data_IF_275723972416
#
_entry.id   IF_275723972416
#
_cell.length_a   1.000
_cell.length_b   1.000
_cell.length_c   1.000
_cell.angle_alpha   90.00
_cell.angle_beta   90.00
_cell.angle_gamma   90.00
#
_symmetry.space_group_name_H-M   'P 1'
#
loop_
_entity.id
_entity.type
_entity.pdbx_description
1 polymer ?
#
# COMPACT_ATOMS: atom_id res chain seq x y z
N UNK A 1 1.92 -13.60 -5.52
CA UNK A 1 2.29 -12.52 -4.62
C UNK A 1 3.65 -11.61 -5.15
N UNK A 2 3.52 -10.68 -6.02
CA UNK A 2 4.68 -9.80 -6.17
C UNK A 2 5.26 -8.75 -5.08
N UNK A 3 6.49 -8.96 -4.51
CA UNK A 3 6.78 -7.95 -3.38
C UNK A 3 6.94 -6.58 -4.05
N UNK A 4 6.02 -5.70 -4.05
CA UNK A 4 6.34 -4.02 -4.63
C UNK A 4 7.82 -4.14 -3.86
N UNK A 5 8.44 -3.89 -4.77
CA UNK A 5 9.31 -2.48 -4.23
C UNK A 5 9.55 -1.36 -4.52
N UNK A 6 9.10 -0.60 -3.78
CA UNK A 6 9.00 1.08 -3.59
C UNK A 6 10.48 1.64 -3.38
N UNK A 7 11.33 1.36 -4.77
CA UNK A 7 12.43 1.91 -4.44
C UNK A 7 12.64 3.72 -3.93
N UNK A 8 13.11 3.71 -3.14
CA UNK A 8 12.86 5.30 -2.11
C UNK A 8 13.98 6.08 -2.03
N UNK A 9 14.77 7.20 -2.82
CA UNK A 9 16.05 7.98 -2.15
C UNK A 9 15.56 8.54 -1.05
N UNK A 10 16.65 8.24 -0.13
CA UNK A 10 16.78 9.14 1.43
C UNK A 10 17.55 10.28 0.76
N UNK A 11 16.79 11.88 1.14
CA UNK A 11 17.46 12.86 1.03
C UNK A 11 17.88 13.11 2.53
N UNK A 12 18.77 13.38 2.91
CA UNK A 12 19.50 13.52 4.47
C UNK A 12 19.70 14.76 4.11
N UNK A 13 19.11 15.98 5.44
CA UNK A 13 19.66 17.13 4.89
C UNK A 13 19.90 16.84 6.90
N UNK A 14 21.40 17.37 6.38
CA UNK A 14 22.02 17.79 7.30
C UNK A 14 22.50 18.82 7.74
N UNK A 15 21.57 19.27 8.78
CA UNK A 15 21.56 20.48 9.47
C UNK A 15 22.77 20.46 10.41
N UNK A 16 23.88 21.39 10.18
CA UNK A 16 25.12 21.42 10.83
C UNK A 16 25.13 22.77 11.96
N UNK A 17 24.80 23.05 12.92
CA UNK A 17 24.86 23.85 13.98
C UNK A 17 26.57 23.71 14.44
N UNK A 18 27.24 23.96 14.14
CA UNK A 18 28.70 24.87 14.50
C UNK A 18 29.47 24.19 15.90
N UNK A 19 30.56 23.67 15.41
CA UNK A 19 31.88 24.01 15.82
C UNK A 19 32.67 22.89 15.15
N UNK A 20 34.18 23.85 14.30
CA UNK A 20 35.09 23.17 14.10
C UNK A 20 35.53 21.83 13.84
N UNK A 21 34.49 20.91 13.70
CA UNK A 21 34.95 19.30 13.24
C UNK A 21 34.63 19.07 11.77
N UNK A 22 35.13 18.10 11.44
CA UNK A 22 34.11 17.21 10.11
C UNK A 22 33.30 16.58 10.09
N UNK A 23 32.51 17.56 9.11
CA UNK A 23 30.98 16.55 9.59
C UNK A 23 31.33 15.11 9.29
N UNK A 24 30.47 14.14 10.50
CA UNK A 24 30.21 13.05 10.01
C UNK A 24 29.13 12.87 8.77
N UNK A 25 29.00 12.14 7.82
CA UNK A 25 28.64 12.01 6.89
C UNK A 25 27.35 11.01 6.58
N UNK A 26 26.28 11.21 6.55
CA UNK A 26 25.11 10.29 6.62
C UNK A 26 24.93 9.88 5.63
N UNK A 27 25.00 9.26 4.42
CA UNK A 27 24.29 9.11 3.42
C UNK A 27 23.83 7.44 3.12
N UNK A 28 23.07 7.48 1.77
CA UNK A 28 22.58 6.28 1.29
C UNK A 28 21.57 6.51 2.11
N UNK A 29 20.52 4.98 2.19
CA UNK A 29 19.19 4.25 2.84
C UNK A 29 18.22 4.97 1.63
N UNK A 30 17.48 3.20 1.74
CA UNK A 30 16.37 2.89 1.10
C UNK A 30 15.25 2.51 1.83
N UNK A 31 14.04 2.89 1.72
CA UNK A 31 13.13 2.76 2.36
C UNK A 31 12.52 1.56 1.46
N UNK A 32 11.88 0.95 1.94
CA UNK A 32 10.58 -0.18 1.66
C UNK A 32 9.77 -0.41 2.55
N UNK A 33 8.38 -0.26 1.74
CA UNK A 33 7.16 -0.14 2.71
C UNK A 33 6.63 -1.11 2.74
N UNK A 34 6.17 -2.38 3.65
CA UNK A 34 5.15 -3.35 3.19
C UNK A 34 3.86 -3.53 2.62
N UNK A 35 3.40 -2.25 2.28
CA UNK A 35 2.16 -1.87 2.14
C UNK A 35 1.87 -0.24 2.13
N UNK A 36 0.72 0.05 1.73
CA UNK A 36 0.55 1.74 1.46
C UNK A 36 0.23 2.33 2.48
N UNK A 37 0.03 3.42 3.05
CA UNK A 37 -0.76 4.17 3.46
C UNK A 37 -1.86 4.75 3.50
N UNK A 38 -3.02 4.13 4.44
CA UNK A 38 -4.47 4.36 4.04
C UNK A 38 -4.72 5.38 4.78
N UNK A 39 -5.21 6.36 4.00
CA UNK A 39 -5.85 7.83 4.36
C UNK A 39 -7.04 7.43 5.29
N UNK A 40 -7.16 8.68 6.35
CA UNK A 40 -8.21 8.85 7.10
C UNK A 40 -8.80 8.08 8.34
N UNK A 41 -7.21 6.70 8.35
CA UNK A 41 -7.08 5.78 9.35
C UNK A 41 -5.82 5.35 10.36
N UNK A 42 -6.01 4.74 11.24
CA UNK A 42 -4.51 4.64 11.71
C UNK A 42 -4.27 3.71 10.98
N UNK A 43 -2.87 3.63 10.23
CA UNK A 43 -2.23 2.62 9.86
C UNK A 43 -1.28 2.13 10.30
N UNK A 44 -0.75 0.82 9.81
CA UNK A 44 0.57 0.06 10.46
C UNK A 44 1.27 -0.56 9.70
N UNK A 45 1.98 -0.17 9.45
CA UNK A 45 2.98 -0.64 7.84
C UNK A 45 4.96 -0.69 8.60
N UNK A 46 4.97 -2.04 8.01
CA UNK A 46 6.34 -2.34 8.24
C UNK A 46 7.18 -1.57 7.10
N UNK A 47 8.31 -1.90 8.04
CA UNK A 47 9.63 -0.83 7.06
C UNK A 47 10.82 -1.25 7.22
N UNK A 48 11.73 -0.98 5.92
CA UNK A 48 13.03 -1.66 6.17
C UNK A 48 14.54 -0.58 5.54
N UNK A 49 14.71 -0.10 6.41
CA UNK A 49 15.75 0.75 5.87
C UNK A 49 17.06 0.08 5.41
N UNK A 50 17.74 0.22 4.32
CA UNK A 50 19.15 -0.87 3.64
C UNK A 50 19.81 0.63 3.49
N UNK A 51 21.18 0.30 3.09
CA UNK A 51 22.12 0.84 2.89
C UNK A 51 22.46 1.88 3.68
N UNK A 52 22.21 2.33 5.03
CA UNK A 52 22.41 3.58 5.29
C UNK A 52 23.91 3.58 5.77
N UNK A 53 24.44 4.56 5.35
CA UNK A 53 25.80 4.58 5.69
C UNK A 53 26.14 5.67 6.77
N UNK A 54 27.15 5.48 7.37
CA UNK A 54 27.44 6.64 8.81
C UNK A 54 29.19 6.61 8.56
N UNK A 55 29.88 7.68 7.75
CA UNK A 55 31.06 7.83 7.76
C UNK A 55 32.15 9.12 8.35
N UNK A 56 32.88 8.73 8.98
CA UNK A 56 33.43 9.80 9.71
C UNK A 56 34.47 11.15 8.75
N UNK A 57 34.41 10.34 7.70
CA UNK A 57 35.54 11.25 7.02
C UNK A 57 36.92 11.53 7.26
N UNK A 58 37.24 10.42 8.27
CA UNK A 58 38.63 10.35 8.71
C UNK A 58 38.89 10.71 9.66
N UNK A 59 37.82 11.54 10.51
CA UNK A 59 37.93 11.94 11.67
C UNK A 59 38.66 10.70 12.47
N UNK A 60 39.38 10.93 13.51
CA UNK A 60 39.79 10.05 14.71
C UNK A 60 39.01 9.41 15.31
N UNK A 61 38.40 8.69 14.58
CA UNK A 61 37.30 7.84 15.77
C UNK A 61 37.76 7.09 17.17
N UNK A 62 37.10 7.91 18.47
CA UNK A 62 37.75 7.01 19.55
C UNK A 62 37.19 5.65 19.79
N UNK A 63 37.68 4.54 20.41
CA UNK A 63 37.38 3.07 20.64
C UNK A 63 36.16 3.36 20.77
N UNK A 64 35.30 4.45 21.79
CA UNK A 64 33.63 4.27 22.33
C UNK A 64 32.89 5.10 21.55
N UNK A 65 33.05 5.09 19.87
CA UNK A 65 32.06 5.23 19.08
C UNK A 65 31.10 4.62 18.45
N UNK A 66 29.75 4.98 18.77
CA UNK A 66 28.53 4.11 18.80
C UNK A 66 27.61 4.48 17.96
N UNK A 67 27.09 3.98 17.00
CA UNK A 67 25.37 4.42 16.87
C UNK A 67 24.37 3.70 17.73
N UNK A 68 23.34 4.60 18.31
CA UNK A 68 21.93 3.49 19.17
C UNK A 68 20.74 4.65 18.53
N UNK A 69 19.85 3.45 18.60
CA UNK A 69 18.56 4.02 18.20
C UNK A 69 17.80 4.65 19.55
N UNK A 70 16.91 5.69 19.27
CA UNK A 70 15.99 5.93 20.59
C UNK A 70 15.03 4.95 20.38
N UNK A 71 14.91 4.68 22.10
CA UNK A 71 13.64 3.87 22.79
C UNK A 71 12.21 4.59 21.89
N UNK A 72 12.00 6.24 21.70
CA UNK A 72 10.74 6.61 21.66
C UNK A 72 11.08 7.28 20.01
N UNK A 73 10.44 6.65 18.78
CA UNK A 73 11.02 7.09 17.43
C UNK A 73 9.63 7.88 17.09
N UNK A 74 9.34 8.91 17.22
CA UNK A 74 8.10 9.31 16.48
C UNK A 74 8.70 10.85 16.01
N UNK A 75 7.24 11.42 14.78
CA UNK A 75 7.38 13.07 14.69
C UNK A 75 7.19 13.82 15.39
N UNK A 76 7.51 14.97 15.25
CA UNK A 76 6.93 16.21 16.39
C UNK A 76 5.32 15.98 16.83
N UNK A 77 4.71 16.15 15.91
CA UNK A 77 3.50 16.22 16.59
C UNK A 77 2.68 14.25 16.91
N UNK A 78 3.65 13.71 16.66
CA UNK A 78 3.27 12.28 16.36
C UNK A 78 2.53 11.57 15.73
N UNK A 79 2.35 12.32 14.43
CA UNK A 79 1.46 11.92 13.12
C UNK A 79 2.43 10.46 13.05
N UNK A 80 3.65 9.88 12.80
CA UNK A 80 4.15 9.14 12.67
C UNK A 80 5.03 8.52 14.06
N UNK A 81 5.06 7.18 14.27
CA UNK A 81 5.81 6.39 15.30
C UNK A 81 6.24 5.15 14.99
N UNK A 82 7.07 4.81 15.68
CA UNK A 82 8.17 3.77 15.12
C UNK A 82 7.71 2.81 16.32
N UNK A 83 6.89 1.29 16.10
CA UNK A 83 7.37 0.44 17.20
C UNK A 83 7.87 -0.71 16.55
N UNK A 84 8.83 -1.33 17.38
CA UNK A 84 9.64 -2.25 16.67
C UNK A 84 10.95 -2.58 16.37
N UNK A 85 11.54 -1.04 16.85
CA UNK A 85 12.58 -0.49 16.17
C UNK A 85 13.84 -1.73 16.06
N UNK A 86 14.85 -2.17 14.98
CA UNK A 86 15.79 -2.99 14.95
C UNK A 86 16.94 -2.58 14.50
N UNK A 87 17.96 -2.51 14.77
CA UNK A 87 19.18 -2.71 13.84
C UNK A 87 19.94 -3.94 13.51
N UNK A 88 20.46 -3.73 12.26
CA UNK A 88 21.03 -5.05 11.69
C UNK A 88 22.47 -4.39 11.36
N UNK A 89 23.41 -4.94 11.64
CA UNK A 89 24.74 -4.48 10.30
C UNK A 89 25.66 -5.44 10.16
N UNK A 90 25.67 -5.56 9.17
CA UNK A 90 26.33 -7.04 8.24
C UNK A 90 27.94 -7.51 8.52
N UNK A 91 28.66 -6.53 8.90
CA UNK A 91 30.02 -6.00 9.08
C UNK A 91 30.43 -5.42 10.42
N UNK A 92 29.36 -4.74 11.73
CA UNK A 92 29.78 -3.99 12.73
C UNK A 92 29.62 -5.05 13.96
N UNK A 93 30.00 -4.56 15.31
CA UNK A 93 29.74 -5.37 16.47
C UNK A 93 28.10 -4.35 16.94
N UNK A 94 27.75 -5.11 17.20
CA UNK A 94 26.20 -4.90 17.65
C UNK A 94 26.09 -5.43 19.16
N UNK A 95 25.93 -4.30 20.33
CA UNK A 95 26.28 -5.32 21.34
C UNK A 95 24.73 -5.25 22.27
N UNK A 96 25.00 -5.72 23.56
CA UNK A 96 23.63 -6.29 24.24
C UNK A 96 22.35 -5.31 24.25
N UNK A 97 23.05 -3.97 24.49
CA UNK A 97 22.11 -2.43 24.45
C UNK A 97 22.00 -2.21 22.94
N UNK A 98 21.69 -3.09 22.40
CA UNK A 98 21.82 -2.60 20.61
C UNK A 98 22.56 -1.50 20.05
N UNK A 99 23.44 -1.38 20.65
CA UNK A 99 24.74 -0.07 20.02
C UNK A 99 25.54 -1.24 18.17
N UNK A 100 25.62 0.00 17.43
CA UNK A 100 26.28 -0.45 16.15
C UNK A 100 27.57 0.12 16.67
N UNK A 101 29.16 -0.06 17.21
CA UNK A 101 30.12 -0.16 17.64
C UNK A 101 30.93 0.31 16.16
N UNK A 102 31.87 1.37 15.93
CA UNK A 102 32.40 1.62 14.54
C UNK A 102 33.46 0.53 15.03
N UNK A 103 33.84 -0.76 14.66
CA UNK A 103 34.42 -1.60 14.96
C UNK A 103 33.97 -2.88 14.32
N UNK A 104 34.71 -3.73 13.60
CA UNK A 104 34.62 -4.65 12.74
C UNK A 104 34.38 -5.65 13.99
N UNK A 105 34.19 -7.50 13.46
CA UNK A 105 34.27 -8.54 14.14
C UNK A 105 35.16 -8.82 15.23
N UNK A 106 36.35 -8.19 14.45
CA UNK A 106 37.78 -8.23 14.98
C UNK A 106 38.42 -7.31 16.15
N UNK A 107 37.41 -6.41 15.95
CA UNK A 107 37.54 -5.21 17.03
C UNK A 107 38.10 -4.04 15.98
N UNK A 108 38.69 -4.12 14.76
CA UNK A 108 39.63 -2.79 14.36
C UNK A 108 38.40 -1.90 14.05
N UNK A 109 39.01 -0.62 13.96
CA UNK A 109 38.15 0.79 14.20
C UNK A 109 38.37 0.93 12.60
N UNK A 110 36.71 1.04 12.66
CA UNK A 110 36.08 1.45 11.31
C UNK A 110 36.23 3.04 11.15
N UNK A 111 35.88 3.28 9.79
CA UNK A 111 35.85 4.85 9.53
C UNK A 111 34.37 4.94 8.80
N UNK A 112 33.60 4.00 8.75
CA UNK A 112 31.94 3.82 8.03
C UNK A 112 31.82 2.18 9.13
N UNK A 113 30.46 2.52 9.09
CA UNK A 113 29.25 1.45 9.42
C UNK A 113 28.45 1.59 8.72
N UNK A 114 27.86 0.71 8.48
CA UNK A 114 26.76 0.30 7.36
C UNK A 114 25.51 -0.47 8.17
N UNK A 115 24.70 0.40 8.16
CA UNK A 115 23.48 0.00 8.99
C UNK A 115 21.82 -0.16 8.33
N UNK A 116 21.23 -1.24 8.44
CA UNK A 116 20.14 -1.31 8.24
C UNK A 116 19.13 -1.47 9.34
N UNK A 117 17.84 -0.97 9.07
CA UNK A 117 17.14 -0.42 10.35
C UNK A 117 15.56 -1.09 9.92
N UNK A 118 15.18 -1.58 10.91
CA UNK A 118 13.66 -2.64 10.47
C UNK A 118 12.78 -2.19 11.64
N UNK A 119 11.39 -1.57 11.21
CA UNK A 119 10.84 -1.73 11.86
C UNK A 119 9.00 -1.60 11.62
N UNK A 120 7.88 -1.08 12.45
CA UNK A 120 6.54 -0.95 12.09
C UNK A 120 6.77 0.61 11.72
N UNK A 121 6.00 1.56 10.91
CA UNK A 121 5.41 2.91 10.80
C UNK A 121 4.00 2.70 11.23
N UNK A 122 3.55 3.69 12.24
CA UNK A 122 2.34 3.75 12.91
C UNK A 122 1.64 5.43 12.45
N UNK A 123 0.42 5.53 11.45
CA UNK A 123 0.42 6.65 10.64
C UNK A 123 -0.75 6.66 11.52
N UNK A 124 -0.79 7.84 12.41
CA UNK A 124 -2.23 8.22 12.99
C UNK A 124 -2.65 9.56 12.49
N UNK A 125 -3.79 9.71 11.55
CA UNK A 125 -4.48 10.35 10.36
C UNK A 125 -5.26 11.72 11.40
N UNK A 126 -5.40 11.23 12.35
CA UNK A 126 -6.24 12.06 13.48
C UNK A 126 -5.08 13.25 14.06
N UNK A 127 -3.91 13.00 13.66
CA UNK A 127 -2.71 14.10 14.30
C UNK A 127 -2.40 14.62 12.79
N UNK A 128 -2.52 14.17 11.53
CA UNK A 128 -1.80 14.80 10.24
C UNK A 128 -2.17 16.37 9.86
N UNK A 129 -0.97 16.92 9.75
CA UNK A 129 -1.87 18.47 9.75
C UNK A 129 -0.63 18.37 8.44
N UNK A 130 -1.44 19.02 6.77
CA UNK A 130 -0.86 19.09 5.94
C UNK A 130 0.36 20.16 5.53
N UNK A 131 0.75 20.98 6.15
CA UNK A 131 1.62 21.64 6.31
C UNK A 131 2.63 21.71 7.19
N UNK A 132 2.26 20.77 8.61
CA UNK A 132 3.04 21.03 9.60
C UNK A 132 4.55 20.26 9.30
N UNK A 133 5.73 20.64 9.16
CA UNK A 133 6.89 19.95 8.57
C UNK A 133 7.86 19.16 9.51
N UNK A 134 7.38 19.26 10.59
CA UNK A 134 7.32 18.22 11.77
C UNK A 134 6.76 16.79 11.65
N UNK A 135 5.58 16.60 10.63
CA UNK A 135 5.00 15.30 10.54
C UNK A 135 5.91 14.28 10.00
N UNK A 136 6.22 14.87 9.39
CA UNK A 136 7.63 13.64 8.33
C UNK A 136 8.83 13.47 8.88
N UNK A 137 9.08 14.35 9.85
CA UNK A 137 10.66 14.32 10.61
C UNK A 137 10.97 13.12 11.74
N UNK A 138 11.63 12.37 11.10
CA UNK A 138 11.81 11.04 12.45
C UNK A 138 13.39 11.58 12.79
N UNK A 139 13.65 11.61 14.24
CA UNK A 139 15.27 11.19 14.81
C UNK A 139 15.05 9.61 15.34
N UNK A 140 16.08 9.00 14.67
CA UNK A 140 16.13 7.21 14.63
C UNK A 140 16.87 7.19 15.97
N UNK A 141 17.94 8.19 16.25
CA UNK A 141 19.02 7.70 16.65
C UNK A 141 20.33 8.83 17.04
N UNK A 142 20.80 8.56 17.83
CA UNK A 142 22.19 9.36 17.96
C UNK A 142 23.46 8.55 17.64
N UNK A 143 24.25 9.11 16.82
CA UNK A 143 25.68 8.86 16.63
C UNK A 143 26.33 9.20 18.23
N UNK A 144 27.51 8.58 18.67
CA UNK A 144 28.19 9.35 19.79
C UNK A 144 29.46 8.79 19.50
N UNK A 145 30.53 9.94 19.34
CA UNK A 145 31.86 9.83 19.59
C UNK A 145 32.75 10.51 20.69
N UNK A 146 33.68 9.64 21.11
CA UNK A 146 34.67 10.58 22.01
C UNK A 146 33.90 10.50 24.27
N UNK A 147 34.56 10.70 24.65
CA UNK A 147 34.43 10.79 26.14
C UNK A 147 33.29 12.22 26.54
N UNK A 148 33.51 13.28 25.82
CA UNK A 148 33.14 14.74 26.10
C UNK A 148 32.38 14.76 25.15
N UNK A 149 31.51 14.15 24.30
CA UNK A 149 30.23 14.69 23.53
C UNK A 149 30.68 15.32 22.43
N UNK A 150 30.93 14.31 21.19
CA UNK A 150 30.47 14.47 19.72
C UNK A 150 28.88 13.92 20.05
N UNK A 151 28.16 14.28 19.49
CA UNK A 151 26.84 13.53 18.80
C UNK A 151 26.43 14.02 18.22
N UNK A 152 25.84 13.36 17.32
CA UNK A 152 24.85 13.59 15.97
C UNK A 152 23.69 12.88 15.91
N UNK A 153 22.08 13.79 15.93
CA UNK A 153 21.18 12.51 15.29
C UNK A 153 20.85 12.17 14.22
N UNK A 154 20.90 11.09 13.95
CA UNK A 154 20.21 10.56 12.28
C UNK A 154 19.01 11.21 12.63
N UNK A 155 18.97 11.47 11.85
CA UNK A 155 17.33 12.47 11.11
C UNK A 155 17.10 12.18 10.10
N UNK A 156 15.73 11.38 9.74
CA UNK A 156 14.71 11.00 7.96
C UNK A 156 13.73 11.83 8.73
N UNK A 157 13.89 12.54 6.65
CA UNK A 157 12.82 13.06 6.16
C UNK A 157 11.65 12.36 5.06
N UNK A 158 10.58 11.89 5.39
CA UNK A 158 9.98 10.74 4.75
C UNK A 158 8.70 11.39 4.27
N UNK A 159 9.03 13.52 3.83
CA UNK A 159 7.77 13.47 3.05
C UNK A 159 7.49 13.56 1.59
N UNK A 160 8.67 12.82 0.80
CA UNK A 160 8.35 12.70 -0.35
C UNK A 160 7.76 11.28 -0.54
N UNK A 161 8.19 10.43 0.48
CA UNK A 161 7.98 8.97 0.71
C UNK A 161 6.67 8.95 1.34
N UNK A 162 6.29 9.37 2.24
CA UNK A 162 5.02 9.59 2.82
C UNK A 162 4.06 9.82 1.76
N UNK A 163 3.91 11.11 1.06
CA UNK A 163 2.99 11.52 0.02
C UNK A 163 3.16 10.35 -1.19
N UNK A 164 3.83 10.06 -1.76
CA UNK A 164 3.54 8.59 -2.81
C UNK A 164 2.82 7.56 -2.24
N UNK A 165 3.23 6.90 -0.83
CA UNK A 165 2.90 5.80 -0.25
C UNK A 165 1.05 5.90 -0.01
N UNK A 166 0.35 7.40 0.44
CA UNK A 166 -0.76 7.19 0.71
C UNK A 166 -2.14 7.18 -0.12
N UNK A 167 -2.35 6.69 0.42
CA UNK A 167 -3.68 6.15 -0.80
C UNK A 167 -4.88 5.99 -0.24
N UNK A 168 -5.86 6.55 -0.18
CA UNK A 168 -7.29 6.50 -0.53
C UNK A 168 -8.21 5.31 -0.22
N UNK A 169 -9.38 5.37 0.90
CA UNK A 169 -9.35 3.97 0.94
C UNK A 169 -10.61 3.48 -0.04
N UNK A 170 -10.55 2.55 -0.83
CA UNK A 170 -11.39 2.20 -1.74
C UNK A 170 -13.00 1.65 -0.99
N UNK A 171 -13.77 1.93 -1.03
CA UNK A 171 -15.58 1.48 -0.51
C UNK A 171 -15.95 0.74 -1.83
N UNK A 172 -16.14 -0.58 -1.85
CA UNK A 172 -17.18 -0.92 -2.78
C UNK A 172 -18.78 -1.17 -2.35
N UNK A 173 -19.73 -0.82 -2.46
CA UNK A 173 -21.40 -0.87 -2.31
C UNK A 173 -22.12 -1.35 -3.06
N UNK A 174 -22.52 -2.64 -2.63
CA UNK A 174 -23.48 -3.04 -3.89
C UNK A 174 -24.82 -2.45 -3.64
N UNK A 175 -25.47 -2.07 -4.92
CA UNK A 175 -26.62 -0.91 -5.15
C UNK A 175 -27.61 -1.74 -5.57
N UNK A 176 -27.48 -2.93 -6.34
CA UNK A 176 -28.49 -4.00 -6.31
C UNK A 176 -27.40 -5.13 -7.34
N UNK A 177 -27.45 -6.32 -6.70
CA UNK A 177 -27.64 -7.56 -7.09
C UNK A 177 -27.89 -8.11 -8.01
N UNK A 178 -26.87 -9.28 -8.95
CA UNK A 178 -27.34 -9.63 -10.49
C UNK A 178 -28.75 -10.44 -10.50
N UNK A 179 -29.54 -10.10 -11.55
CA UNK A 179 -30.76 -11.49 -11.45
C UNK A 179 -30.89 -11.54 -13.17
N UNK A 180 -30.54 -12.57 -13.54
CA UNK A 180 -30.75 -13.41 -14.60
C UNK A 180 -32.46 -12.99 -14.91
N UNK A 181 -33.08 -12.97 -14.15
CA UNK A 181 -34.78 -13.08 -14.40
C UNK A 181 -34.94 -14.08 -14.45
N UNK A 182 -36.50 -13.99 -15.27
CA UNK A 182 -37.47 -15.22 -15.20
C UNK A 182 -37.66 -15.87 -16.53
N UNK A 183 -37.48 -17.30 -16.64
CA UNK A 183 -38.01 -17.62 -18.03
C UNK A 183 -37.98 -19.38 -18.01
N UNK A 184 -38.23 -20.08 -18.86
CA UNK A 184 -38.56 -21.52 -19.26
C UNK A 184 -37.27 -22.26 -19.54
N UNK A 185 -36.98 -23.68 -19.17
CA UNK A 185 -35.69 -24.27 -19.67
C UNK A 185 -35.83 -24.26 -20.96
N UNK A 186 -34.41 -24.51 -21.82
CA UNK A 186 -33.94 -24.05 -22.94
C UNK A 186 -34.21 -22.98 -23.33
N UNK A 187 -33.83 -21.90 -22.21
CA UNK A 187 -33.50 -20.40 -22.95
C UNK A 187 -32.53 -20.19 -22.29
N UNK A 188 -32.06 -19.14 -22.86
CA UNK A 188 -30.67 -18.17 -22.68
C UNK A 188 -31.29 -17.06 -21.24
N UNK A 189 -30.96 -16.92 -20.38
CA UNK A 189 -30.74 -15.93 -19.50
C UNK A 189 -29.92 -15.05 -19.90
N UNK A 190 -29.64 -13.75 -19.79
CA UNK A 190 -28.63 -12.68 -19.72
C UNK A 190 -29.34 -11.19 -19.31
N UNK A 191 -28.50 -10.91 -18.38
CA UNK A 191 -28.52 -9.95 -17.56
C UNK A 191 -28.71 -8.56 -18.82
N UNK A 192 -28.00 -8.42 -19.86
CA UNK A 192 -28.24 -7.33 -20.72
C UNK A 192 -29.16 -7.43 -21.23
N UNK A 193 -29.56 -6.81 -21.80
CA UNK A 193 -31.02 -5.87 -22.22
C UNK A 193 -31.30 -6.67 -23.59
N UNK A 194 -32.19 -7.25 -24.29
CA UNK A 194 -31.95 -7.96 -25.81
C UNK A 194 -30.88 -8.81 -26.01
N UNK A 195 -30.44 -9.58 -25.05
CA UNK A 195 -29.67 -10.48 -25.26
C UNK A 195 -29.86 -11.79 -24.89
N UNK A 196 -31.09 -12.15 -24.08
CA UNK A 196 -31.30 -13.08 -23.35
C UNK A 196 -32.91 -13.41 -23.77
N UNK A 197 -33.52 -14.23 -23.38
CA UNK A 197 -35.11 -14.62 -23.69
C UNK A 197 -35.89 -14.56 -21.95
N UNK A 198 -34.94 -13.95 -20.97
CA UNK A 198 -35.64 -13.71 -19.46
C UNK A 198 -36.17 -12.62 -19.87
N UNK A 199 -37.00 -12.73 -18.60
CA UNK A 199 -37.89 -11.21 -17.98
C UNK A 199 -37.46 -11.03 -16.90
N UNK A 200 -37.49 -9.57 -16.92
CA UNK A 200 -36.92 -8.74 -15.43
C UNK A 200 -35.26 -9.10 -15.11
N UNK A 201 -34.89 -9.62 -16.30
CA UNK A 201 -32.99 -9.63 -15.88
C UNK A 201 -32.27 -8.47 -15.78
N UNK A 202 -31.58 -7.97 -15.13
CA UNK A 202 -30.86 -6.69 -14.80
C UNK A 202 -29.43 -7.11 -14.41
N UNK A 203 -28.52 -6.14 -14.76
CA UNK A 203 -27.38 -6.75 -14.07
C UNK A 203 -27.24 -6.45 -12.38
N UNK A 204 -25.97 -6.42 -12.42
CA UNK A 204 -25.33 -6.29 -10.39
C UNK A 204 -24.68 -4.57 -10.93
N UNK A 205 -25.45 -3.72 -9.66
CA UNK A 205 -24.44 -2.76 -10.18
C UNK A 205 -23.67 -2.31 -8.81
N UNK A 206 -22.68 -1.84 -8.72
CA UNK A 206 -21.69 -1.51 -7.39
C UNK A 206 -21.21 0.02 -7.97
N UNK A 207 -21.30 0.31 -6.85
CA UNK A 207 -20.72 2.05 -6.77
C UNK A 207 -18.98 1.09 -6.07
N UNK A 208 -18.30 2.37 -6.50
CA UNK A 208 -16.70 2.30 -5.93
C UNK A 208 -16.63 3.71 -5.56
N UNK A 209 -16.20 3.84 -4.74
CA UNK A 209 -15.28 5.17 -3.80
C UNK A 209 -14.34 5.54 -3.39
N UNK A 210 -13.98 6.10 -4.00
CA UNK A 210 -12.60 6.67 -3.68
C UNK A 210 -12.34 8.51 -3.20
N UNK A 211 -11.42 8.85 -2.21
CA UNK A 211 -11.53 10.41 -2.21
C UNK A 211 -10.56 10.80 -3.13
N UNK A 212 -10.98 11.66 -4.23
CA UNK A 212 -9.77 11.82 -5.38
C UNK A 212 -9.45 13.50 -4.57
N UNK A 213 -10.27 13.94 -3.47
CA UNK A 213 -9.49 15.33 -3.55
C UNK A 213 -8.36 15.53 -3.27
N UNK A 214 -7.52 13.99 -2.85
CA UNK A 214 -5.47 14.44 -2.28
C UNK A 214 -4.74 13.67 -2.74
N UNK A 215 -5.57 13.02 -3.99
CA UNK A 215 -4.22 12.36 -4.59
C UNK A 215 -3.76 13.33 -5.55
N UNK A 216 -2.33 13.37 -5.40
CA UNK A 216 -1.43 14.35 -6.33
C UNK A 216 -1.94 13.60 -8.33
N UNK A 217 -2.02 14.48 -8.62
CA UNK A 217 -2.57 15.34 -10.19
C UNK A 217 -2.33 13.60 -11.30
N UNK A 218 -1.94 12.23 -10.57
CA UNK A 218 -2.26 11.47 -11.09
C UNK A 218 -3.34 10.18 -10.78
N UNK A 219 -4.29 10.00 -11.76
CA UNK A 219 -5.75 9.45 -11.61
C UNK A 219 -5.32 8.41 -11.37
N UNK A 220 -5.73 7.89 -10.06
CA UNK A 220 -5.92 7.05 -9.24
C UNK A 220 -6.63 5.41 -10.12
N UNK A 221 -5.78 4.82 -10.75
CA UNK A 221 -6.09 3.49 -11.60
C UNK A 221 -6.28 2.56 -10.28
N UNK A 222 -7.50 1.93 -10.94
CA UNK A 222 -8.47 0.65 -9.97
C UNK A 222 -8.28 -0.46 -10.90
N UNK A 223 -7.65 -1.68 -10.42
CA UNK A 223 -7.68 -2.82 -11.48
C UNK A 223 -8.69 -3.62 -10.57
N UNK A 224 -10.16 -4.28 -11.19
CA UNK A 224 -11.15 -5.06 -10.86
C UNK A 224 -10.59 -5.91 -10.94
N UNK A 225 -10.77 -7.31 -10.52
CA UNK A 225 -10.78 -8.72 -10.70
C UNK A 225 -12.27 -9.38 -10.04
N UNK A 226 -12.80 -10.17 -11.31
CA UNK A 226 -14.00 -11.08 -10.64
C UNK A 226 -13.81 -12.28 -10.90
N UNK A 227 -14.94 -12.92 -10.46
CA UNK A 227 -14.60 -14.92 -11.03
C UNK A 227 -15.03 -14.76 -12.69
N UNK A 228 -14.55 -15.50 -13.64
CA UNK A 228 -14.92 -15.48 -15.00
C UNK A 228 -16.62 -16.37 -15.37
N UNK A 229 -16.94 -17.61 -14.26
CA UNK A 229 -18.06 -18.27 -13.84
C UNK A 229 -17.96 -18.49 -12.30
N UNK A 230 -19.10 -18.22 -12.65
CA UNK A 230 -19.77 -19.00 -11.08
C UNK A 230 -20.36 -20.18 -11.24
N UNK A 231 -20.96 -20.74 -10.03
CA UNK A 231 -21.83 -21.90 -10.27
C UNK A 231 -23.24 -21.68 -9.15
N UNK A 232 -24.21 -21.42 -9.27
CA UNK A 232 -25.48 -21.01 -8.72
C UNK A 232 -26.16 -22.62 -8.68
N UNK A 233 -27.00 -22.75 -7.60
CA UNK A 233 -27.63 -23.70 -6.93
C UNK A 233 -29.16 -23.48 -6.40
N UNK A 234 -29.87 -24.42 -7.06
CA UNK A 234 -31.46 -24.99 -6.35
C UNK A 234 -31.62 -24.91 -4.55
N UNK A 235 -32.80 -25.27 -4.47
CA UNK A 235 -33.09 -25.75 -2.95
C UNK A 235 -33.28 -27.43 -2.93
N UNK A 236 -32.70 -27.76 -4.17
CA UNK A 236 -33.05 -29.69 -4.64
C UNK A 236 -31.38 -29.88 -4.86
N UNK A 237 -30.71 -28.99 -4.28
CA UNK A 237 -28.69 -29.06 -4.98
C UNK A 237 -28.51 -29.22 -6.50
N UNK A 238 -29.46 -28.69 -7.33
CA UNK A 238 -28.93 -28.92 -8.70
C UNK A 238 -28.30 -27.42 -9.11
N UNK A 239 -27.67 -27.53 -9.65
CA UNK A 239 -26.34 -26.61 -9.91
C UNK A 239 -26.81 -26.28 -11.49
N UNK A 240 -25.98 -24.51 -11.36
CA UNK A 240 -25.72 -24.31 -13.05
C UNK A 240 -24.86 -23.26 -13.43
N UNK A 241 -24.02 -23.15 -14.01
CA UNK A 241 -22.88 -22.50 -14.23
C UNK A 241 -23.25 -21.06 -14.84
N UNK A 242 -23.06 -19.56 -14.39
CA UNK A 242 -23.21 -18.26 -14.81
C UNK A 242 -22.18 -18.21 -15.53
N UNK A 243 -21.88 -17.24 -16.51
CA UNK A 243 -20.61 -16.81 -16.84
C UNK A 243 -21.19 -14.83 -16.56
N UNK A 244 -20.07 -14.41 -15.93
CA UNK A 244 -19.77 -13.13 -15.67
C UNK A 244 -18.98 -12.76 -16.60
N UNK A 245 -19.30 -10.87 -16.57
CA UNK A 245 -18.38 -10.31 -17.93
C UNK A 245 -18.54 -8.69 -17.08
N UNK A 246 -18.17 -7.90 -17.09
CA UNK A 246 -18.05 -6.71 -17.41
C UNK A 246 -18.88 -5.81 -18.42
N UNK A 247 -19.41 -5.16 -18.02
CA UNK A 247 -20.38 -4.08 -18.98
C UNK A 247 -19.63 -3.06 -19.34
N UNK A 248 -19.41 -2.44 -20.87
CA UNK A 248 -18.24 -1.72 -21.32
C UNK A 248 -18.66 -0.09 -20.99
N UNK A 249 -20.11 -0.23 -20.10
CA UNK A 249 -20.49 1.58 -19.88
C UNK A 249 -20.46 1.48 -18.20
N UNK A 250 -19.61 2.29 -17.95
CA UNK A 250 -19.39 2.76 -16.45
C UNK A 250 -20.09 4.54 -16.84
N UNK A 251 -20.06 4.57 -14.93
CA UNK A 251 -20.76 6.46 -14.86
C UNK A 251 -19.51 6.68 -13.33
N UNK A 252 -19.01 7.79 -14.17
CA UNK A 252 -18.13 8.37 -13.06
C UNK A 252 -16.70 8.55 -13.03
N UNK A 253 -16.22 7.75 -13.98
CA UNK A 253 -15.16 7.14 -14.94
C UNK A 253 -14.78 6.57 -16.06
N UNK A 254 -13.75 6.13 -16.66
CA UNK A 254 -13.41 5.73 -18.38
C UNK A 254 -12.98 4.38 -17.62
N UNK A 255 -13.64 3.54 -18.63
CA UNK A 255 -12.59 2.02 -18.68
C UNK A 255 -10.79 2.54 -19.58
N UNK A 256 -10.33 1.64 -18.29
CA UNK A 256 -8.75 1.68 -19.52
C UNK A 256 -8.61 0.60 -19.93
N UNK A 257 -7.48 -0.64 -19.67
CA UNK A 257 -7.21 -1.53 -20.40
C UNK A 257 -8.65 -2.55 -20.16
N UNK A 258 -9.58 -3.14 -20.98
CA UNK A 258 -10.22 -4.40 -20.84
C UNK A 258 -9.38 -5.50 -20.74
N UNK A 259 -8.58 -6.39 -20.04
CA UNK A 259 -7.86 -7.35 -20.83
C UNK A 259 -8.91 -8.84 -21.62
N UNK A 260 -8.22 -9.26 -22.04
CA UNK A 260 -9.21 -10.15 -23.17
C UNK A 260 -9.68 -11.57 -22.50
N UNK A 261 -10.18 -11.02 -21.74
CA UNK A 261 -10.70 -12.32 -20.76
C UNK A 261 -12.25 -11.85 -20.02
N UNK A 262 -12.63 -10.37 -19.77
CA UNK A 262 -13.95 -10.18 -19.68
C UNK A 262 -13.85 -10.22 -17.90
N UNK A 263 -13.13 -10.28 -17.33
CA UNK A 263 -13.01 -10.71 -15.55
C UNK A 263 -12.07 -9.72 -15.06
N UNK A 264 -11.22 -8.84 -15.69
CA UNK A 264 -10.31 -8.02 -14.92
C UNK A 264 -10.35 -6.88 -16.09
N UNK A 265 -10.47 -5.67 -15.06
CA UNK A 265 -10.48 -4.71 -16.16
C UNK A 265 -9.84 -3.71 -15.29
N UNK A 266 -9.06 -2.86 -15.62
CA UNK A 266 -8.58 -0.78 -15.33
C UNK A 266 -9.72 -0.18 -15.39
N UNK A 267 -9.90 0.42 -14.50
CA UNK A 267 -10.86 1.77 -14.61
C UNK A 267 -10.24 3.08 -13.82
N UNK A 268 -10.24 4.34 -14.19
CA UNK A 268 -9.94 5.44 -13.62
C UNK A 268 -10.44 6.19 -13.87
N UNK A 269 -11.17 7.08 -12.68
CA UNK A 269 -11.82 8.15 -11.83
C UNK A 269 -11.49 9.42 -12.86
N UNK A 270 -12.48 9.78 -13.28
CA UNK A 270 -12.93 11.49 -13.90
C UNK A 270 -12.54 12.46 -12.76
N UNK A 271 -11.72 12.93 -13.11
CA UNK A 271 -11.26 14.42 -12.23
C UNK A 271 -12.66 14.91 -11.37
N UNK A 272 -12.24 14.97 -10.37
CA UNK A 272 -13.40 15.77 -9.20
C UNK A 272 -14.35 14.76 -9.06
N UNK A 273 -14.70 13.26 -9.62
CA UNK A 273 -15.66 12.63 -9.44
C UNK A 273 -14.98 11.37 -8.16
N UNK A 274 -15.70 11.24 -7.23
CA UNK A 274 -15.70 10.64 -5.89
C UNK A 274 -15.64 9.19 -5.99
N UNK A 275 -16.76 8.61 -7.26
CA UNK A 275 -17.61 7.40 -7.30
C UNK A 275 -17.86 6.67 -8.72
N UNK A 276 -17.14 5.69 -8.74
CA UNK A 276 -17.48 5.35 -9.73
C UNK A 276 -18.84 3.98 -10.00
N UNK A 277 -19.88 3.98 -10.75
CA UNK A 277 -20.72 2.82 -10.89
C UNK A 277 -20.40 2.21 -11.95
N UNK A 278 -20.39 1.13 -11.66
CA UNK A 278 -20.11 -0.14 -12.52
C UNK A 278 -20.87 -1.16 -12.62
N UNK A 279 -21.30 -2.13 -14.18
CA UNK A 279 -22.35 -3.20 -14.09
C UNK A 279 -21.59 -4.25 -14.18
N UNK A 280 -21.82 -5.25 -13.36
CA UNK A 280 -21.79 -6.69 -13.98
C UNK A 280 -22.93 -7.64 -14.26
N UNK A 281 -22.51 -7.73 -15.84
CA UNK A 281 -23.41 -8.65 -16.71
C UNK A 281 -23.22 -10.63 -16.34
N UNK A 282 -24.23 -11.05 -16.31
CA UNK A 282 -24.42 -12.80 -16.25
C UNK A 282 -24.92 -12.87 -17.92
N UNK A 283 -24.54 -13.98 -18.17
CA UNK A 283 -25.59 -14.71 -18.49
C UNK A 283 -25.36 -16.44 -18.77
N UNK A 284 -26.21 -17.41 -18.58
CA UNK A 284 -26.31 -18.28 -18.30
C UNK A 284 -27.81 -19.28 -19.82
N UNK A 285 -26.80 -20.36 -20.46
CA UNK A 285 -27.61 -21.07 -20.64
C UNK A 285 -28.59 -22.39 -20.34
N UNK A 286 -29.64 -22.54 -20.44
CA UNK A 286 -30.37 -24.00 -19.95
C UNK A 286 -30.62 -25.04 -20.78
N UNK A 287 -31.07 -26.08 -20.56
CA UNK A 287 -31.23 -27.02 -21.12
C UNK A 287 -32.90 -27.34 -20.92
N UNK A 288 -33.47 -28.06 -22.21
CA UNK A 288 -35.13 -28.27 -21.84
C UNK A 288 -35.14 -28.98 -20.76
N UNK A 289 -34.73 -30.55 -20.10
CA UNK A 289 -34.42 -31.18 -19.15
C UNK A 289 -34.38 -30.30 -17.79
N UNK A 290 -33.72 -29.33 -18.12
CA UNK A 290 -33.40 -28.66 -17.13
C UNK A 290 -34.54 -28.32 -15.54
N UNK A 291 -34.27 -28.57 -14.25
CA UNK A 291 -35.13 -28.48 -13.22
C UNK A 291 -35.55 -27.19 -12.73
N UNK A 292 -36.62 -27.36 -12.67
CA UNK A 292 -37.82 -25.51 -12.33
C UNK A 292 -37.25 -24.99 -10.76
N UNK A 293 -37.00 -23.70 -10.48
CA UNK A 293 -36.69 -23.73 -9.59
C UNK A 293 -35.58 -22.52 -9.08
N UNK A 294 -35.41 -21.78 -7.95
CA UNK A 294 -34.73 -20.51 -7.98
C UNK A 294 -33.26 -21.14 -7.60
N UNK A 295 -32.62 -20.67 -7.95
CA UNK A 295 -31.04 -20.79 -8.48
C UNK A 295 -30.26 -19.41 -7.74
N UNK A 296 -29.43 -19.58 -6.93
CA UNK A 296 -28.88 -18.40 -6.12
C UNK A 296 -27.35 -18.73 -6.33
N UNK A 297 -26.51 -17.81 -6.02
CA UNK A 297 -24.90 -17.97 -5.43
C UNK A 297 -24.63 -16.50 -5.27
N UNK A 298 -23.21 -16.33 -5.00
CA UNK A 298 -22.08 -15.58 -4.64
C UNK A 298 -21.27 -15.72 -5.48
N UNK A 299 -20.76 -14.42 -5.92
CA UNK A 299 -19.06 -13.91 -6.07
C UNK A 299 -18.26 -12.97 -5.40
N UNK A 300 -17.19 -12.59 -5.58
CA UNK A 300 -16.39 -11.89 -5.20
C UNK A 300 -15.93 -11.11 -6.36
N UNK A 301 -15.97 -9.86 -6.08
CA UNK A 301 -15.91 -8.55 -7.01
C UNK A 301 -14.24 -7.59 -6.01
N UNK A 302 -13.12 -8.25 -6.48
CA UNK A 302 -12.12 -7.33 -5.59
C UNK A 302 -11.46 -5.95 -6.78
N UNK A 303 -11.31 -5.25 -5.69
CA UNK A 303 -10.78 -3.95 -6.32
C UNK A 303 -9.48 -3.37 -5.28
N UNK A 304 -8.54 -3.20 -6.47
CA UNK A 304 -7.08 -2.70 -5.75
C UNK A 304 -6.41 -1.79 -6.99
N UNK A 305 -6.04 -0.50 -6.17
CA UNK A 305 -5.11 0.38 -6.52
C UNK A 305 -4.07 -0.47 -7.36
N UNK A 306 -4.12 0.03 -9.24
CA UNK A 306 -3.14 -0.19 -9.53
C UNK A 306 -1.71 0.70 -9.50
N UNK A 307 -0.87 -0.77 -9.57
CA UNK A 307 0.46 -0.38 -8.47
C UNK A 307 1.72 -0.42 -9.51
N UNK A 308 1.47 0.12 -10.67
CA UNK A 308 2.66 0.13 -11.77
C UNK A 308 3.43 1.31 -11.55
#
# INVERSE_FOLDING_TARGET
MKKIILMMILFLLSFSYGFGDKPIEISGGKIYLSSDIIKNQTTRVNFTITDLVIDTKGEEIKEKAFFELFNDIKSVNHFIRVENAKLNSPENVIDSSGRVWFKDKDGKLLDKIELNISGTFIFDWNKYKKNDEGNNILKFGNIKWGENSGSRALVLNLKKDIEKSIISKLQLQVIRDLHLGFGVAGEIFDSEAGKGQSVNAHPAEISIKCDTNNINKDKPEIELTMPKRITIRNEKGKTKNVYLRFRSKISGGSFGEIENDDNECEIEFTPNKENITIFIDGNMKTLEEDEDGVYTGTFVLRAEYDKD
#
